data_IF_636212206821
#
_entry.id   IF_636212206821
#
_cell.length_a   1.000
_cell.length_b   1.000
_cell.length_c   1.000
_cell.angle_alpha   90.00
_cell.angle_beta   90.00
_cell.angle_gamma   90.00
#
_symmetry.space_group_name_H-M   'P 1'
#
loop_
_entity.id
_entity.type
_entity.pdbx_description
1 polymer ?
#
# COMPACT_ATOMS: atom_id res chain seq x y z
N UNK A 1 -29.54 20.52 -11.79
CA UNK A 1 -31.10 20.75 -11.23
C UNK A 1 -31.71 18.93 -10.97
N UNK A 2 -31.92 18.49 -10.11
CA UNK A 2 -31.47 17.43 -9.23
C UNK A 2 -32.54 15.82 -9.93
N UNK A 3 -31.77 14.80 -10.21
CA UNK A 3 -32.29 14.06 -10.93
C UNK A 3 -33.03 12.85 -9.54
N UNK A 4 -32.87 13.10 -8.75
CA UNK A 4 -33.48 12.06 -7.17
C UNK A 4 -34.47 11.26 -7.57
N UNK A 5 -35.42 11.09 -8.90
CA UNK A 5 -36.92 10.45 -9.15
C UNK A 5 -37.03 9.13 -10.39
N UNK A 6 -36.28 8.34 -9.50
CA UNK A 6 -36.51 7.22 -10.05
C UNK A 6 -36.14 6.56 -8.89
N UNK A 7 -37.08 6.40 -7.83
CA UNK A 7 -38.34 5.65 -7.94
C UNK A 7 -38.83 4.43 -8.74
N UNK A 8 -38.12 3.47 -7.66
CA UNK A 8 -38.64 1.98 -7.34
C UNK A 8 -40.02 1.38 -8.46
N UNK A 9 -39.12 0.29 -8.52
CA UNK A 9 -40.43 -0.75 -8.75
C UNK A 9 -39.70 -2.21 -8.37
N UNK A 10 -39.82 -3.00 -7.71
CA UNK A 10 -40.04 -4.49 -7.42
C UNK A 10 -38.74 -5.24 -7.60
N UNK A 11 -38.12 -6.03 -6.69
CA UNK A 11 -39.03 -7.36 -6.03
C UNK A 11 -37.90 -7.38 -4.41
N UNK A 12 -39.30 -7.09 -3.29
CA UNK A 12 -39.42 -7.81 -2.07
C UNK A 12 -38.94 -9.54 -2.30
N UNK A 13 -37.99 -9.91 -1.76
CA UNK A 13 -38.03 -11.08 -0.64
C UNK A 13 -37.91 -10.80 0.59
N UNK A 14 -38.98 -11.08 1.34
CA UNK A 14 -39.20 -11.25 2.61
C UNK A 14 -38.83 -12.98 3.19
N UNK A 15 -37.49 -13.02 3.94
CA UNK A 15 -37.95 -14.34 4.76
C UNK A 15 -36.83 -14.02 5.95
N UNK A 16 -37.60 -12.92 7.01
CA UNK A 16 -38.79 -13.66 7.72
C UNK A 16 -37.71 -14.18 8.68
N UNK A 17 -38.19 -14.15 9.88
CA UNK A 17 -37.73 -15.36 11.24
C UNK A 17 -36.26 -15.73 11.16
N UNK A 18 -35.40 -15.27 12.96
CA UNK A 18 -36.01 -15.23 14.16
C UNK A 18 -34.62 -14.52 14.64
N UNK A 19 -34.40 -13.12 15.50
CA UNK A 19 -35.58 -13.13 16.59
C UNK A 19 -34.76 -12.58 17.84
N UNK A 20 -35.69 -11.96 18.61
CA UNK A 20 -34.75 -11.09 19.41
C UNK A 20 -33.25 -10.71 19.99
N UNK A 21 -33.52 -9.05 20.10
CA UNK A 21 -34.06 -8.17 21.14
C UNK A 21 -32.55 -8.10 22.21
N UNK A 22 -32.45 -6.86 22.75
CA UNK A 22 -31.58 -6.21 24.14
C UNK A 22 -30.25 -6.33 23.54
N UNK A 23 -30.15 -4.76 23.61
CA UNK A 23 -28.39 -4.32 24.00
C UNK A 23 -27.97 -4.87 25.63
N UNK A 24 -27.10 -5.32 25.57
CA UNK A 24 -26.36 -5.02 26.57
C UNK A 24 -26.36 -6.50 27.82
N UNK A 25 -25.33 -7.17 27.75
CA UNK A 25 -24.39 -7.15 29.24
C UNK A 25 -23.06 -7.82 29.06
N UNK A 26 -21.79 -7.74 28.44
CA UNK A 26 -20.57 -8.38 29.12
C UNK A 26 -20.03 -9.94 28.99
N UNK A 27 -18.62 -9.76 28.75
CA UNK A 27 -17.97 -11.29 28.46
C UNK A 27 -17.84 -12.29 27.16
N UNK A 28 -16.02 -12.25 27.08
CA UNK A 28 -15.43 -13.03 26.38
C UNK A 28 -16.15 -13.54 25.14
N UNK A 29 -15.51 -13.64 23.94
CA UNK A 29 -14.12 -14.01 23.75
C UNK A 29 -12.84 -12.67 22.96
N UNK A 30 -11.96 -12.40 22.94
CA UNK A 30 -10.97 -11.59 22.39
C UNK A 30 -10.61 -11.93 20.86
N UNK A 31 -11.31 -11.48 20.08
CA UNK A 31 -10.32 -11.07 18.77
C UNK A 31 -11.31 -9.45 18.19
N UNK A 32 -10.35 -8.93 18.63
CA UNK A 32 -10.51 -7.39 17.85
C UNK A 32 -10.36 -7.96 16.54
N UNK A 33 -10.93 -7.88 15.36
CA UNK A 33 -11.04 -7.98 14.02
C UNK A 33 -10.41 -6.65 13.59
N UNK A 34 -9.24 -6.82 13.73
CA UNK A 34 -8.43 -5.74 13.49
C UNK A 34 -9.20 -4.68 12.38
N UNK A 35 -10.63 -3.82 12.38
CA UNK A 35 -10.72 -3.14 11.07
C UNK A 35 -9.30 -2.46 10.42
N UNK A 36 -9.36 -3.18 9.34
CA UNK A 36 -8.30 -1.97 8.55
C UNK A 36 -8.84 -0.68 8.18
N UNK A 37 -8.39 -0.14 9.15
CA UNK A 37 -8.65 1.46 9.38
C UNK A 37 -7.44 2.10 9.02
N UNK A 38 -7.31 2.63 7.21
CA UNK A 38 -6.07 3.40 7.04
C UNK A 38 -5.47 3.72 8.40
N UNK A 39 -4.25 3.79 7.96
CA UNK A 39 -2.77 4.78 9.06
C UNK A 39 -1.68 3.73 8.69
N UNK A 40 -0.65 3.90 7.96
CA UNK A 40 -0.18 4.98 7.60
C UNK A 40 0.28 4.56 6.35
N UNK A 41 1.18 5.55 5.69
CA UNK A 41 1.39 6.94 5.56
C UNK A 41 1.39 7.57 3.99
N UNK A 42 0.97 8.73 3.81
CA UNK A 42 1.39 9.47 2.54
C UNK A 42 3.05 10.16 2.87
N UNK A 43 3.59 10.00 3.97
CA UNK A 43 4.89 10.55 3.71
C UNK A 43 6.09 9.34 3.24
N UNK A 44 5.44 8.30 3.00
CA UNK A 44 5.84 7.31 2.27
C UNK A 44 6.39 8.12 0.89
N UNK A 45 5.47 8.70 0.33
CA UNK A 45 5.72 9.48 -1.02
C UNK A 45 6.91 10.72 -0.91
N UNK A 46 6.56 11.37 0.16
CA UNK A 46 6.85 12.73 0.81
C UNK A 46 9.00 12.22 1.01
N UNK A 47 8.78 11.08 1.69
CA UNK A 47 10.36 10.73 1.44
C UNK A 47 10.75 10.15 0.28
N UNK A 48 10.32 9.68 -0.19
CA UNK A 48 10.72 9.31 -1.87
C UNK A 48 10.96 10.51 -2.74
N UNK A 49 10.34 11.51 -2.63
CA UNK A 49 10.35 12.45 -3.58
C UNK A 49 11.57 13.17 -2.73
N UNK A 50 11.94 13.49 -1.72
CA UNK A 50 12.99 14.56 -0.56
C UNK A 50 14.19 13.43 -1.20
N UNK A 51 13.98 11.95 -1.24
CA UNK A 51 15.45 11.00 -1.32
C UNK A 51 15.43 11.07 -3.13
N UNK A 52 14.63 11.35 -3.66
CA UNK A 52 15.08 11.90 -5.89
C UNK A 52 15.40 13.43 -5.38
N UNK A 53 15.18 14.15 -4.84
CA UNK A 53 15.42 15.64 -4.66
C UNK A 53 14.44 16.18 -5.49
N UNK A 54 12.93 16.00 -6.17
CA UNK A 54 11.89 16.07 -6.48
C UNK A 54 11.19 16.93 -6.08
N UNK A 55 10.56 17.81 -6.57
CA UNK A 55 9.62 19.04 -5.89
C UNK A 55 8.05 18.46 -6.28
N UNK A 56 8.13 17.79 -6.81
CA UNK A 56 6.24 17.40 -6.92
C UNK A 56 5.98 15.69 -7.75
N UNK A 57 5.27 15.42 -7.29
CA UNK A 57 4.57 14.04 -7.95
C UNK A 57 4.78 14.34 -9.74
N UNK A 58 4.93 15.46 -9.99
CA UNK A 58 4.21 15.54 -11.66
C UNK A 58 5.89 14.96 -12.21
N UNK A 59 6.60 16.19 -11.66
CA UNK A 59 8.15 16.19 -12.55
C UNK A 59 8.63 14.65 -12.13
N UNK A 60 8.43 13.83 -11.13
CA UNK A 60 8.95 12.32 -11.18
C UNK A 60 8.25 12.00 -12.40
N UNK A 61 6.89 11.61 -12.24
CA UNK A 61 5.95 11.02 -13.22
C UNK A 61 6.34 11.27 -14.75
N UNK A 62 6.95 12.73 -14.66
CA UNK A 62 6.96 13.18 -16.62
C UNK A 62 8.47 12.22 -16.61
N UNK A 63 9.30 12.65 -15.79
CA UNK A 63 10.72 11.71 -15.59
C UNK A 63 10.85 10.33 -15.98
N UNK A 64 9.79 9.95 -15.39
CA UNK A 64 9.78 8.47 -15.68
C UNK A 64 9.01 7.82 -16.73
N UNK A 65 8.03 9.00 -17.62
CA UNK A 65 7.51 8.96 -18.97
C UNK A 65 8.52 9.18 -19.69
N UNK A 66 9.21 9.76 -19.69
CA UNK A 66 10.94 10.31 -20.19
C UNK A 66 11.11 8.89 -20.78
N UNK A 67 11.19 7.91 -20.22
CA UNK A 67 12.11 6.71 -19.46
C UNK A 67 13.38 6.90 -18.82
N UNK A 68 13.53 7.52 -17.93
CA UNK A 68 14.67 8.18 -17.14
C UNK A 68 13.93 6.77 -16.09
N UNK A 69 15.14 5.84 -15.18
CA UNK A 69 15.02 5.36 -13.88
C UNK A 69 15.08 6.05 -12.76
N UNK A 70 14.58 5.70 -12.09
CA UNK A 70 14.51 6.27 -10.52
C UNK A 70 15.90 6.52 -10.12
N UNK A 71 17.03 5.58 -10.43
CA UNK A 71 18.44 5.92 -10.03
C UNK A 71 19.19 7.43 -11.10
N UNK A 72 18.36 7.05 -11.94
CA UNK A 72 19.08 8.61 -13.22
C UNK A 72 18.48 9.64 -12.96
N UNK A 73 17.10 9.53 -12.21
CA UNK A 73 16.42 11.26 -11.18
C UNK A 73 17.28 11.35 -10.32
N UNK A 74 17.57 10.56 -9.33
CA UNK A 74 18.61 10.73 -8.06
C UNK A 74 19.40 11.76 -8.65
N UNK A 75 20.29 10.53 -9.60
CA UNK A 75 21.88 11.23 -10.26
C UNK A 75 21.79 12.26 -10.95
N UNK A 76 20.72 12.59 -11.68
CA UNK A 76 20.46 13.92 -12.20
C UNK A 76 19.97 15.03 -11.29
N UNK A 77 19.45 14.94 -10.26
CA UNK A 77 18.95 15.74 -9.12
C UNK A 77 19.93 16.15 -7.99
N UNK A 78 20.94 15.38 -7.99
CA UNK A 78 21.70 15.24 -6.67
C UNK A 78 20.81 14.83 -5.60
N UNK A 79 20.03 13.60 -5.62
CA UNK A 79 19.37 13.06 -4.77
C UNK A 79 20.10 11.72 -4.22
N UNK A 80 19.66 10.95 -3.10
CA UNK A 80 20.41 9.80 -2.23
C UNK A 80 19.81 9.06 -2.89
N UNK A 81 20.33 7.83 -4.17
CA UNK A 81 20.24 6.71 -4.57
C UNK A 81 19.86 5.57 -3.63
N UNK A 82 20.76 5.96 -2.18
CA UNK A 82 21.12 5.00 -1.15
C UNK A 82 19.97 4.88 -0.10
N UNK A 83 19.41 6.03 0.02
CA UNK A 83 18.17 6.53 0.74
C UNK A 83 17.12 6.05 -0.47
N UNK A 84 16.68 5.80 -1.68
CA UNK A 84 15.83 5.62 -2.54
C UNK A 84 15.76 3.97 -1.95
N UNK A 85 16.46 3.40 -2.18
CA UNK A 85 17.15 2.03 -2.14
C UNK A 85 16.36 1.43 -0.68
N UNK A 86 16.95 2.17 0.03
CA UNK A 86 16.86 1.64 2.12
C UNK A 86 15.14 2.07 2.34
N UNK A 87 14.17 3.29 1.77
CA UNK A 87 13.30 3.55 1.79
C UNK A 87 12.22 2.26 1.08
N UNK A 88 13.08 1.88 -0.13
CA UNK A 88 11.98 1.06 -1.00
C UNK A 88 12.42 -0.53 -0.17
N UNK A 89 13.51 -0.67 0.30
CA UNK A 89 13.51 -1.81 1.08
C UNK A 89 12.96 -2.24 1.89
N UNK A 90 12.35 -0.97 2.99
CA UNK A 90 11.63 -0.90 4.11
C UNK A 90 10.18 -0.95 3.99
N UNK A 91 9.55 -0.15 2.85
CA UNK A 91 8.05 -0.65 2.67
C UNK A 91 7.38 -1.60 2.37
N UNK A 92 8.71 -2.43 1.41
CA UNK A 92 8.50 -3.60 0.72
C UNK A 92 8.62 -4.87 1.96
N UNK A 93 9.42 -4.48 3.25
CA UNK A 93 9.85 -5.61 3.83
C UNK A 93 8.35 -5.63 5.20
N UNK A 94 7.29 -4.16 5.48
CA UNK A 94 5.95 -4.34 5.57
C UNK A 94 5.58 -4.45 5.23
N UNK A 95 5.35 -4.66 3.55
CA UNK A 95 4.43 -5.49 3.06
C UNK A 95 4.50 -7.10 3.32
N UNK A 96 5.67 -7.69 3.40
CA UNK A 96 6.23 -8.87 3.66
C UNK A 96 5.71 -9.00 5.34
N UNK A 97 5.96 -8.34 6.27
CA UNK A 97 5.69 -8.82 7.27
C UNK A 97 4.04 -8.62 7.59
N UNK A 98 3.25 -7.67 6.95
CA UNK A 98 1.62 -7.51 6.72
C UNK A 98 1.42 -8.98 6.07
N UNK A 99 2.15 -9.89 5.15
CA UNK A 99 1.92 -10.95 4.63
C UNK A 99 1.67 -12.25 5.55
N UNK A 100 2.84 -12.38 6.46
CA UNK A 100 3.39 -13.39 7.28
C UNK A 100 1.93 -13.05 8.43
N UNK A 101 1.80 -11.89 8.91
CA UNK A 101 1.05 -11.88 10.18
C UNK A 101 -0.57 -11.93 9.51
N UNK A 102 -0.61 -12.05 8.48
CA UNK A 102 -2.07 -12.54 7.12
C UNK A 102 -1.75 -13.78 7.20
N UNK A 103 -0.88 -14.94 7.20
CA UNK A 103 -0.97 -15.86 7.00
C UNK A 103 -0.84 -16.31 5.59
N UNK A 104 -0.55 -15.09 5.23
CA UNK A 104 -0.38 -15.84 3.33
C UNK A 104 0.85 -16.10 2.61
N UNK A 105 2.03 -16.13 3.40
CA UNK A 105 3.44 -16.62 3.22
C UNK A 105 4.12 -17.38 4.55
N UNK A 106 4.82 -18.20 4.31
CA UNK A 106 5.41 -18.92 5.46
C UNK A 106 6.52 -18.19 6.02
N UNK A 107 7.35 -18.33 7.26
CA UNK A 107 8.44 -18.23 7.83
C UNK A 107 9.52 -18.16 7.04
N UNK A 108 9.80 -19.50 6.26
CA UNK A 108 11.05 -19.96 5.34
C UNK A 108 10.70 -18.80 3.87
N UNK A 109 9.59 -18.89 3.70
CA UNK A 109 9.65 -17.83 2.50
C UNK A 109 9.41 -16.27 2.45
N UNK A 110 9.31 -15.76 3.92
CA UNK A 110 9.63 -14.10 4.42
C UNK A 110 11.32 -14.48 4.27
N UNK A 111 12.01 -15.56 4.72
CA UNK A 111 13.31 -15.13 4.83
C UNK A 111 13.86 -15.15 3.42
N UNK A 112 13.47 -16.06 2.96
CA UNK A 112 13.90 -16.03 1.13
C UNK A 112 13.34 -14.59 0.54
N UNK A 113 12.43 -14.17 0.21
CA UNK A 113 11.84 -12.81 -0.30
C UNK A 113 12.73 -11.74 0.48
N UNK A 114 13.00 -11.42 1.66
CA UNK A 114 13.48 -10.91 1.90
C UNK A 114 15.32 -10.71 1.98
N UNK A 115 15.68 -11.77 1.62
CA UNK A 115 17.36 -11.60 1.70
C UNK A 115 17.12 -11.20 -0.33
N UNK A 116 16.55 -11.76 -0.88
CA UNK A 116 16.38 -11.21 -2.43
C UNK A 116 15.85 -9.63 -2.52
N UNK A 117 15.25 -9.11 -1.55
CA UNK A 117 14.50 -7.69 -1.66
C UNK A 117 15.76 -6.59 -2.03
N UNK A 118 16.50 -6.50 -1.72
CA UNK A 118 17.54 -5.54 -1.86
C UNK A 118 18.13 -5.42 -3.31
N UNK A 119 18.23 -6.58 -3.46
CA UNK A 119 18.56 -6.61 -4.95
C UNK A 119 18.10 -6.19 -5.99
N UNK A 120 16.88 -6.89 -5.94
CA UNK A 120 15.38 -6.55 -6.56
C UNK A 120 14.77 -5.26 -6.92
N UNK A 121 15.02 -4.58 -5.73
CA UNK A 121 14.90 -2.95 -5.57
C UNK A 121 16.10 -2.72 -6.41
N UNK A 122 17.31 -2.59 -6.08
CA UNK A 122 18.50 -2.26 -6.86
C UNK A 122 18.42 -2.40 -8.49
N UNK A 123 18.17 -3.32 -8.91
CA UNK A 123 17.82 -3.57 -10.21
C UNK A 123 16.11 -2.91 -10.88
N UNK A 124 15.31 -2.97 -9.95
CA UNK A 124 13.75 -2.27 -9.95
C UNK A 124 14.10 -0.64 -10.60
N UNK A 125 15.00 0.01 -9.60
CA UNK A 125 15.52 1.67 -9.35
C UNK A 125 16.41 1.88 -11.05
N UNK A 126 16.89 0.97 -11.41
CA UNK A 126 17.98 0.90 -12.59
C UNK A 126 16.97 0.48 -13.95
N UNK A 127 15.94 -0.22 -13.59
CA UNK A 127 15.53 -0.26 -14.98
C UNK A 127 14.57 0.74 -15.52
N UNK A 128 15.39 1.14 -16.72
CA UNK A 128 14.76 2.03 -17.72
C UNK A 128 13.13 1.50 -18.25
N UNK A 129 11.98 1.74 -18.50
CA UNK A 129 11.00 1.62 -19.18
C UNK A 129 10.87 2.38 -20.41
N UNK A 130 11.21 1.99 -21.86
CA UNK A 130 11.05 2.59 -22.69
C UNK A 130 10.97 1.78 -23.57
#
# INVERSE_FOLDING_TARGET
MNIQRVMIVGTMVVAMSFGGTTWGRTAALAYPVAKWSASAPVADKDELLVALNQSSDEELYESLYEGKSLKDIAAENGGDVDSVIDLQVAQLTEQLDLRLAGGSITAEQYIAQKAELRELVTESISTTFG
#
